data_IF_270973705438
#
_entry.id   IF_270973705438
#
_cell.length_a   1.000
_cell.length_b   1.000
_cell.length_c   1.000
_cell.angle_alpha   90.00
_cell.angle_beta   90.00
_cell.angle_gamma   90.00
#
_symmetry.space_group_name_H-M   'P 1'
#
loop_
_entity.id
_entity.type
_entity.pdbx_description
1 polymer ?
#
# COMPACT_ATOMS: atom_id res chain seq x y z
N UNK A 1 -30.11 66.21 6.68
CA UNK A 1 -30.15 66.64 8.17
C UNK A 1 -31.72 67.09 8.80
N UNK A 2 -31.94 66.40 9.32
CA UNK A 2 -32.15 65.72 10.37
C UNK A 2 -33.18 64.76 10.61
N UNK A 3 -33.56 64.38 11.74
CA UNK A 3 -32.89 63.51 12.83
C UNK A 3 -33.16 61.78 11.98
N UNK A 4 -32.66 60.11 12.48
CA UNK A 4 -31.71 60.07 14.06
C UNK A 4 -32.90 59.72 15.07
N UNK A 5 -33.37 58.43 14.96
CA UNK A 5 -32.74 57.61 16.39
C UNK A 5 -33.18 56.06 15.87
N UNK A 6 -31.98 54.62 16.65
CA UNK A 6 -30.91 55.09 17.06
C UNK A 6 -30.74 53.97 18.84
N UNK A 7 -29.37 53.32 18.86
CA UNK A 7 -29.42 53.10 19.55
C UNK A 7 -29.55 50.68 19.80
N UNK A 8 -29.11 50.01 19.69
CA UNK A 8 -27.46 50.16 20.40
C UNK A 8 -27.32 48.19 20.54
N UNK A 9 -26.67 47.56 19.77
CA UNK A 9 -25.23 47.40 20.09
C UNK A 9 -25.38 46.15 20.88
N UNK A 10 -24.03 45.45 20.79
CA UNK A 10 -23.00 44.69 20.98
C UNK A 10 -22.93 43.25 22.20
N UNK A 11 -22.19 42.69 21.33
CA UNK A 11 -21.87 41.25 22.46
C UNK A 11 -22.28 40.11 23.37
N UNK A 12 -22.04 39.09 23.02
CA UNK A 12 -21.51 37.98 23.82
C UNK A 12 -21.70 36.81 23.05
N UNK A 13 -20.68 35.98 22.62
CA UNK A 13 -19.47 35.28 23.44
C UNK A 13 -19.97 35.00 24.83
N UNK A 14 -20.66 34.17 25.17
CA UNK A 14 -20.78 33.25 26.74
C UNK A 14 -20.37 32.06 26.51
N UNK A 15 -18.86 31.35 26.57
CA UNK A 15 -18.45 30.03 27.21
C UNK A 15 -19.62 28.80 27.32
N UNK A 16 -18.67 27.60 26.95
CA UNK A 16 -17.74 26.84 27.72
C UNK A 16 -18.29 26.58 28.91
N UNK A 17 -18.67 25.37 29.72
CA UNK A 17 -18.40 24.70 30.19
C UNK A 17 -18.14 22.99 29.52
N UNK A 18 -16.71 23.18 29.83
CA UNK A 18 -16.65 22.17 31.43
C UNK A 18 -16.67 20.98 31.70
N UNK A 19 -15.75 19.72 31.51
CA UNK A 19 -14.74 19.56 31.71
C UNK A 19 -14.67 19.26 33.50
N UNK A 20 -14.22 17.99 33.56
CA UNK A 20 -14.26 16.75 34.30
C UNK A 20 -14.40 15.55 34.32
N UNK A 21 -13.94 14.43 33.72
CA UNK A 21 -12.64 14.19 34.04
C UNK A 21 -12.97 13.53 35.56
N UNK A 22 -12.81 12.02 35.51
CA UNK A 22 -12.18 11.27 36.42
C UNK A 22 -11.44 9.92 36.00
N UNK A 23 -10.70 9.79 36.05
CA UNK A 23 -9.42 8.68 36.32
C UNK A 23 -10.00 7.09 36.01
N UNK A 24 -9.12 7.11 35.28
CA UNK A 24 -8.18 5.43 35.78
C UNK A 24 -9.04 3.90 35.95
N UNK A 25 -8.18 2.48 35.32
CA UNK A 25 -7.12 2.73 35.24
C UNK A 25 -6.83 1.84 34.48
N UNK A 26 -5.41 1.47 33.62
CA UNK A 26 -5.20 0.71 32.71
C UNK A 26 -5.32 -0.68 33.17
N UNK A 27 -5.85 -1.77 33.08
CA UNK A 27 -5.64 -3.00 32.86
C UNK A 27 -4.29 -3.44 32.18
N UNK A 28 -3.19 -4.00 32.82
CA UNK A 28 -2.17 -4.05 32.47
C UNK A 28 -1.77 -5.29 31.93
N UNK A 29 -1.81 -5.99 30.39
CA UNK A 29 -1.70 -7.11 29.92
C UNK A 29 0.04 -7.21 30.02
N UNK A 30 0.26 -8.73 30.35
CA UNK A 30 1.77 -8.76 31.04
C UNK A 30 2.59 -8.89 29.86
N UNK A 31 3.73 -8.24 29.93
CA UNK A 31 4.98 -8.94 28.58
C UNK A 31 5.60 -10.00 29.34
N UNK A 32 5.11 -10.71 28.50
CA UNK A 32 5.52 -12.47 28.61
C UNK A 32 5.56 -12.83 27.39
N UNK A 33 6.53 -12.93 26.51
CA UNK A 33 6.84 -13.72 24.94
C UNK A 33 7.84 -13.50 24.62
N UNK A 34 8.91 -13.38 25.03
CA UNK A 34 10.30 -12.94 24.35
C UNK A 34 10.61 -14.06 23.63
N UNK A 35 10.67 -14.45 22.64
CA UNK A 35 11.46 -15.63 22.05
C UNK A 35 12.77 -15.21 21.87
N UNK A 36 13.53 -16.30 22.42
CA UNK A 36 14.86 -16.20 22.86
C UNK A 36 15.08 -15.91 20.89
N UNK A 37 16.17 -14.99 20.72
CA UNK A 37 17.19 -14.47 19.73
C UNK A 37 18.63 -15.52 20.02
N UNK A 38 18.67 -16.03 20.66
CA UNK A 38 19.89 -17.18 20.77
C UNK A 38 20.23 -18.07 19.73
N UNK A 39 20.48 -18.66 18.49
CA UNK A 39 21.72 -19.26 18.80
C UNK A 39 22.33 -19.63 17.36
N UNK A 40 23.45 -19.05 16.86
CA UNK A 40 23.95 -19.42 15.92
C UNK A 40 23.59 -19.29 14.29
N UNK A 41 23.88 -18.28 13.32
CA UNK A 41 25.42 -17.46 13.26
C UNK A 41 25.95 -18.40 12.43
N UNK A 42 26.16 -18.08 11.18
CA UNK A 42 27.04 -18.70 10.08
C UNK A 42 27.27 -17.35 8.97
N UNK A 43 28.31 -16.65 9.56
CA UNK A 43 28.35 -15.30 8.62
C UNK A 43 28.68 -15.94 6.70
N UNK A 44 28.13 -15.27 6.00
CA UNK A 44 28.29 -15.24 4.87
C UNK A 44 29.18 -14.17 4.19
N UNK A 45 30.61 -14.83 4.95
CA UNK A 45 31.49 -13.80 4.13
C UNK A 45 32.09 -13.76 2.89
N UNK A 46 31.51 -12.28 2.68
CA UNK A 46 32.14 -11.77 1.10
C UNK A 46 33.41 -11.21 0.33
N UNK A 47 33.33 -12.44 -0.56
CA UNK A 47 35.36 -12.31 -0.76
C UNK A 47 35.84 -13.02 -0.12
N UNK A 48 36.55 -13.77 -1.49
CA UNK A 48 38.30 -13.74 -1.81
C UNK A 48 38.07 -14.32 -3.24
N UNK A 49 38.75 -13.48 -3.99
CA UNK A 49 39.15 -13.71 -5.39
C UNK A 49 40.54 -14.23 -5.87
N UNK A 50 40.96 -15.28 -5.81
CA UNK A 50 42.55 -16.32 -6.08
C UNK A 50 42.41 -16.70 -7.60
N UNK A 51 42.93 -16.10 -8.36
CA UNK A 51 44.11 -16.13 -8.62
C UNK A 51 44.52 -17.38 -8.92
N UNK A 52 44.63 -17.86 -10.17
CA UNK A 52 45.15 -18.95 -10.87
C UNK A 52 46.60 -18.59 -11.65
N UNK A 53 47.62 -18.48 -10.65
CA UNK A 53 48.99 -18.10 -10.52
C UNK A 53 49.54 -19.42 -10.29
N UNK A 54 49.93 -19.93 -11.17
CA UNK A 54 51.26 -20.71 -11.47
C UNK A 54 52.01 -21.02 -9.65
N UNK A 55 52.49 -22.57 -9.47
CA UNK A 55 53.95 -22.52 -9.02
C UNK A 55 53.93 -24.12 -9.13
N UNK A 56 55.27 -24.76 -9.67
CA UNK A 56 56.03 -25.63 -8.48
C UNK A 56 55.77 -27.02 -8.85
N UNK A 57 56.88 -27.29 -10.05
CA UNK A 57 57.06 -28.85 -9.57
C UNK A 57 58.36 -28.85 -8.36
N UNK A 58 57.63 -30.27 -7.66
CA UNK A 58 57.90 -29.99 -6.59
C UNK A 58 58.25 -31.66 -6.30
N UNK A 59 58.94 -32.91 -6.53
CA UNK A 59 58.96 -34.20 -6.24
C UNK A 59 59.76 -33.71 -5.20
N UNK A 60 59.31 -34.41 -4.27
CA UNK A 60 59.55 -35.59 -2.98
C UNK A 60 58.61 -36.68 -3.05
N UNK A 61 59.06 -37.82 -3.47
CA UNK A 61 58.85 -38.96 -2.88
C UNK A 61 59.67 -38.93 -1.52
N UNK A 62 58.02 -39.52 -0.08
CA UNK A 62 58.38 -39.85 0.84
C UNK A 62 57.66 -40.96 1.03
N UNK A 63 57.53 -42.15 0.94
CA UNK A 63 57.04 -43.54 1.20
C UNK A 63 56.17 -43.15 2.65
N UNK A 64 54.60 -43.26 2.85
CA UNK A 64 54.26 -43.71 3.97
C UNK A 64 53.34 -44.69 3.70
N UNK A 65 53.53 -45.90 3.96
CA UNK A 65 52.61 -47.40 3.94
C UNK A 65 51.48 -47.04 4.99
N UNK A 66 50.46 -46.53 4.74
CA UNK A 66 49.15 -46.18 5.60
C UNK A 66 47.54 -46.24 4.93
N UNK A 67 47.34 -47.31 5.25
CA UNK A 67 46.19 -47.64 4.91
C UNK A 67 45.17 -47.15 3.44
N UNK A 68 44.75 -47.93 3.23
CA UNK A 68 43.12 -48.22 1.52
C UNK A 68 42.08 -47.60 2.29
N UNK A 69 42.37 -46.78 3.21
CA UNK A 69 40.49 -46.38 4.13
C UNK A 69 40.93 -45.01 4.01
N UNK A 70 41.44 -43.74 3.37
CA UNK A 70 41.09 -42.71 3.09
C UNK A 70 40.00 -42.45 2.03
N UNK A 71 40.99 -42.72 1.15
CA UNK A 71 39.88 -43.18 -0.09
C UNK A 71 38.38 -43.69 0.09
N UNK A 72 38.62 -44.82 1.07
CA UNK A 72 36.81 -44.96 1.20
C UNK A 72 35.75 -43.93 2.24
N UNK A 73 36.60 -42.93 3.15
CA UNK A 73 35.86 -42.35 3.53
C UNK A 73 35.38 -40.80 2.78
N UNK A 74 36.48 -40.16 1.93
CA UNK A 74 36.21 -39.31 0.74
C UNK A 74 35.05 -39.55 0.44
N UNK A 75 35.14 -41.04 -0.59
CA UNK A 75 33.93 -41.84 -1.06
C UNK A 75 32.51 -41.59 -0.61
N UNK A 76 32.57 -41.79 0.79
CA UNK A 76 31.69 -42.22 1.17
C UNK A 76 31.07 -40.16 2.02
N UNK A 77 31.65 -39.89 1.89
CA UNK A 77 31.44 -38.37 1.94
C UNK A 77 30.97 -37.64 0.70
N UNK A 78 31.44 -37.86 -0.49
CA UNK A 78 30.73 -37.57 -1.49
C UNK A 78 29.33 -38.30 -1.49
N UNK A 79 29.02 -39.62 -1.56
CA UNK A 79 28.05 -39.64 -1.73
C UNK A 79 27.07 -39.21 -0.68
N UNK A 80 27.15 -39.26 0.22
CA UNK A 80 26.40 -38.00 1.47
C UNK A 80 26.04 -37.04 0.74
N UNK A 81 27.15 -36.46 0.36
CA UNK A 81 26.50 -35.06 -0.59
C UNK A 81 25.70 -34.95 -1.46
N UNK A 82 26.16 -36.17 -2.47
CA UNK A 82 25.06 -36.83 -3.30
C UNK A 82 23.79 -36.87 -2.91
N UNK A 83 23.33 -37.87 -1.79
CA UNK A 83 22.36 -38.16 -1.31
C UNK A 83 21.14 -36.37 -1.15
N UNK A 84 22.10 -35.44 -0.21
CA UNK A 84 21.80 -34.19 -0.04
C UNK A 84 21.15 -33.56 -0.64
N UNK A 85 22.30 -33.47 -2.17
CA UNK A 85 22.08 -32.54 -3.52
C UNK A 85 20.45 -33.42 -3.82
N UNK A 86 20.26 -34.55 -3.93
CA UNK A 86 19.40 -35.48 -4.77
C UNK A 86 18.29 -34.70 -3.83
N UNK A 87 17.97 -34.71 -2.66
CA UNK A 87 17.27 -34.34 -2.03
C UNK A 87 16.66 -33.05 -1.89
N UNK A 88 17.68 -32.00 -1.72
CA UNK A 88 17.75 -30.82 -1.93
C UNK A 88 16.89 -30.35 -3.59
N UNK A 89 16.95 -30.85 -4.13
CA UNK A 89 16.76 -30.83 -6.05
C UNK A 89 15.49 -31.10 -6.22
N UNK A 90 14.82 -32.35 -4.96
CA UNK A 90 13.63 -33.03 -5.01
C UNK A 90 12.74 -31.86 -4.19
N UNK A 91 12.74 -31.39 -3.05
CA UNK A 91 12.61 -30.43 -2.32
C UNK A 91 11.74 -28.87 -3.08
N UNK A 92 13.35 -28.47 -3.66
CA UNK A 92 13.29 -27.33 -4.95
C UNK A 92 12.44 -27.49 -6.55
N UNK A 93 12.00 -29.05 -7.02
CA UNK A 93 11.31 -29.39 -7.60
C UNK A 93 10.09 -29.18 -7.20
N UNK A 94 9.57 -29.89 -5.72
CA UNK A 94 8.40 -29.82 -5.18
C UNK A 94 8.32 -28.10 -4.56
N UNK A 95 8.69 -27.20 -4.15
CA UNK A 95 8.16 -26.23 -4.25
C UNK A 95 8.39 -25.40 -5.11
N UNK A 96 8.64 -25.68 -6.27
CA UNK A 96 8.62 -24.94 -7.56
C UNK A 96 7.49 -25.62 -7.98
N UNK A 97 6.93 -26.59 -8.16
CA UNK A 97 5.77 -27.34 -8.76
C UNK A 97 4.40 -27.02 -8.01
N UNK A 98 4.75 -26.47 -6.63
CA UNK A 98 3.79 -25.68 -5.98
C UNK A 98 3.42 -24.37 -5.94
N UNK A 99 4.44 -23.94 -6.42
CA UNK A 99 4.82 -22.39 -6.68
C UNK A 99 3.24 -22.18 -8.29
N UNK A 100 3.87 -23.32 -9.20
CA UNK A 100 2.99 -23.32 -10.53
C UNK A 100 1.67 -23.62 -9.98
N UNK A 101 1.32 -24.29 -9.34
CA UNK A 101 -0.01 -24.84 -8.99
C UNK A 101 -0.55 -23.16 -8.13
N UNK A 102 0.33 -22.58 -7.71
CA UNK A 102 -0.42 -21.28 -6.73
C UNK A 102 -0.53 -20.71 -8.41
N UNK A 103 0.16 -20.43 -9.00
CA UNK A 103 0.08 -19.59 -9.91
C UNK A 103 -0.67 -20.45 -11.09
N UNK A 104 -1.34 -20.87 -11.73
CA UNK A 104 -2.73 -21.69 -12.53
C UNK A 104 -3.60 -21.01 -11.45
N UNK A 105 -3.54 -21.58 -10.39
CA UNK A 105 -5.23 -21.43 -9.67
C UNK A 105 -4.82 -19.91 -9.57
N UNK A 106 -4.38 -19.00 -9.04
CA UNK A 106 -4.21 -18.18 -9.15
C UNK A 106 -5.26 -17.05 -10.83
N UNK A 107 -4.17 -17.78 -11.91
CA UNK A 107 -4.36 -17.35 -13.15
C UNK A 107 -6.47 -17.77 -13.31
N UNK A 108 -6.76 -18.89 -13.09
CA UNK A 108 -7.63 -19.56 -13.37
C UNK A 108 -8.82 -18.32 -12.47
N UNK A 109 -8.85 -18.40 -11.00
CA UNK A 109 -9.42 -17.27 -10.15
C UNK A 109 -9.65 -15.48 -11.50
N UNK A 110 -8.22 -15.08 -11.35
CA UNK A 110 -8.63 -13.84 -12.34
C UNK A 110 -9.44 -14.32 -13.68
N UNK A 111 -9.08 -15.17 -14.61
CA UNK A 111 -9.93 -15.50 -15.67
C UNK A 111 -11.22 -15.47 -14.82
N UNK A 112 -11.83 -15.69 -14.10
CA UNK A 112 -13.12 -16.09 -13.34
C UNK A 112 -14.25 -14.81 -13.07
N UNK A 113 -13.06 -13.79 -12.18
CA UNK A 113 -13.32 -12.48 -11.94
C UNK A 113 -13.34 -12.07 -12.87
N UNK A 114 -12.82 -11.86 -14.24
CA UNK A 114 -12.69 -10.87 -15.01
C UNK A 114 -14.19 -11.35 -16.03
N UNK A 115 -14.37 -12.28 -16.25
CA UNK A 115 -15.46 -12.45 -16.88
C UNK A 115 -17.07 -12.29 -15.83
N UNK A 116 -16.75 -12.37 -14.90
CA UNK A 116 -17.98 -11.99 -14.05
C UNK A 116 -17.86 -10.65 -13.80
N UNK A 117 -17.03 -9.86 -14.31
CA UNK A 117 -16.69 -8.43 -14.35
C UNK A 117 -17.41 -8.12 -15.43
N UNK A 118 -17.24 -8.58 -16.49
CA UNK A 118 -17.86 -8.54 -18.07
C UNK A 118 -19.45 -9.02 -18.20
N UNK A 119 -19.78 -10.13 -17.36
CA UNK A 119 -21.33 -10.24 -17.40
C UNK A 119 -21.65 -8.77 -16.55
N UNK A 120 -21.28 -8.66 -15.11
CA UNK A 120 -22.03 -7.24 -14.20
C UNK A 120 -22.06 -6.23 -15.58
N UNK A 121 -20.85 -5.79 -16.10
CA UNK A 121 -21.76 -4.42 -17.32
C UNK A 121 -21.85 -5.01 -18.32
N UNK A 122 -22.20 -6.23 -18.66
CA UNK A 122 -23.26 -6.77 -19.51
C UNK A 122 -24.97 -6.97 -18.90
N UNK A 123 -25.03 -6.92 -17.62
CA UNK A 123 -26.08 -6.87 -16.92
C UNK A 123 -26.44 -5.82 -16.55
N UNK A 124 -25.95 -4.55 -16.71
CA UNK A 124 -26.08 -3.18 -17.13
C UNK A 124 -26.62 -2.79 -17.98
N UNK A 125 -25.94 -3.35 -19.07
CA UNK A 125 -26.53 -3.24 -20.38
C UNK A 125 -27.94 -3.55 -21.05
N UNK A 126 -28.25 -4.68 -20.03
CA UNK A 126 -29.44 -5.56 -20.51
C UNK A 126 -30.61 -5.70 -19.60
N UNK A 127 -30.45 -4.96 -18.06
CA UNK A 127 -31.55 -4.36 -16.68
C UNK A 127 -31.51 -3.23 -17.12
N UNK A 128 -31.10 -2.25 -18.21
CA UNK A 128 -31.68 -1.13 -18.56
C UNK A 128 -32.60 -1.38 -19.33
N UNK A 129 -33.62 -1.27 -19.59
CA UNK A 129 -34.20 -0.24 -18.99
C UNK A 129 -36.07 -0.48 -18.68
N UNK A 130 -36.20 0.19 -17.42
CA UNK A 130 -36.94 1.26 -17.32
C UNK A 130 -36.73 2.33 -17.83
N UNK A 131 -37.18 3.08 -19.09
CA UNK A 131 -36.34 3.51 -19.18
C UNK A 131 -35.57 5.02 -18.41
N UNK A 132 -34.58 5.03 -18.31
CA UNK A 132 -34.19 6.50 -18.11
C UNK A 132 -34.95 7.86 -18.97
N UNK A 133 -35.42 8.39 -18.21
CA UNK A 133 -36.08 9.50 -19.13
C UNK A 133 -35.09 10.50 -19.64
N UNK A 134 -35.52 10.83 -20.67
CA UNK A 134 -34.00 11.76 -21.09
C UNK A 134 -33.76 12.99 -20.39
N UNK A 135 -35.17 13.35 -19.52
CA UNK A 135 -34.76 14.69 -18.44
C UNK A 135 -34.22 13.95 -17.14
N UNK A 136 -33.54 12.15 -16.70
CA UNK A 136 -32.68 12.01 -15.98
C UNK A 136 -31.58 11.83 -16.77
N UNK A 137 -31.52 10.96 -18.21
CA UNK A 137 -30.09 11.52 -18.75
C UNK A 137 -29.24 12.49 -18.78
N UNK A 138 -30.31 13.89 -18.97
CA UNK A 138 -29.63 15.22 -18.83
C UNK A 138 -28.96 15.45 -17.46
N UNK A 139 -29.78 15.63 -16.64
CA UNK A 139 -29.38 15.30 -15.19
C UNK A 139 -27.99 14.56 -14.89
N UNK A 140 -28.40 13.20 -14.96
CA UNK A 140 -26.70 12.67 -14.93
C UNK A 140 -25.11 13.18 -15.58
N UNK A 141 -25.90 13.62 -16.81
CA UNK A 141 -24.82 14.05 -17.72
C UNK A 141 -24.32 16.01 -16.90
N UNK A 142 -25.04 16.58 -16.58
CA UNK A 142 -25.06 17.80 -15.75
C UNK A 142 -24.27 17.06 -14.68
N UNK A 143 -24.75 16.41 -13.47
CA UNK A 143 -24.14 15.67 -12.54
C UNK A 143 -22.42 15.58 -12.36
N UNK A 144 -22.33 14.50 -13.68
CA UNK A 144 -20.93 13.58 -14.29
C UNK A 144 -20.00 15.16 -14.27
N UNK A 145 -20.61 16.12 -15.51
CA UNK A 145 -19.67 17.67 -15.74
C UNK A 145 -19.63 18.06 -14.24
N UNK A 146 -20.47 18.46 -13.46
CA UNK A 146 -20.09 19.35 -11.71
C UNK A 146 -19.12 18.29 -11.13
N UNK A 147 -19.09 17.44 -10.99
CA UNK A 147 -18.57 16.05 -10.07
C UNK A 147 -17.03 16.20 -10.82
N UNK A 148 -17.07 16.09 -12.06
CA UNK A 148 -15.45 15.83 -12.71
C UNK A 148 -14.54 17.26 -12.71
N UNK A 149 -15.91 18.30 -12.75
CA UNK A 149 -15.05 19.85 -12.39
C UNK A 149 -14.29 20.02 -11.18
N UNK A 150 -15.07 19.30 -10.01
CA UNK A 150 -14.89 19.86 -8.68
C UNK A 150 -13.53 18.91 -8.12
N UNK A 151 -13.23 17.17 -9.18
CA UNK A 151 -12.48 16.50 -9.03
C UNK A 151 -11.33 16.88 -9.45
N UNK A 152 -11.24 17.66 -10.67
CA UNK A 152 -10.06 18.43 -11.10
C UNK A 152 -9.54 19.31 -10.44
N UNK A 153 -10.58 20.14 -9.80
CA UNK A 153 -9.87 21.31 -9.18
C UNK A 153 -9.49 20.85 -7.74
N UNK A 154 -10.03 19.50 -7.36
CA UNK A 154 -9.26 18.92 -5.62
C UNK A 154 -8.09 18.34 -6.54
N UNK A 155 -7.97 17.47 -7.51
CA UNK A 155 -6.29 17.00 -8.22
C UNK A 155 -5.23 18.07 -8.34
N UNK A 156 -5.65 19.58 -8.49
CA UNK A 156 -4.94 20.52 -8.96
C UNK A 156 -4.50 21.15 -7.56
N UNK A 157 -5.77 21.39 -6.67
CA UNK A 157 -4.98 21.70 -5.20
C UNK A 157 -3.96 20.55 -4.67
N UNK A 158 -4.40 19.51 -4.76
CA UNK A 158 -3.48 18.48 -4.10
C UNK A 158 -2.10 18.29 -4.92
N UNK A 159 -2.26 18.36 -6.29
CA UNK A 159 -0.50 18.65 -6.81
C UNK A 159 0.26 19.96 -6.73
N UNK A 160 -0.72 21.22 -6.33
CA UNK A 160 -0.09 22.34 -5.76
C UNK A 160 0.66 22.15 -4.65
N UNK A 161 -0.02 21.66 -3.58
CA UNK A 161 0.16 21.29 -2.19
C UNK A 161 1.40 19.71 -2.05
N UNK A 162 1.27 18.99 -2.64
CA UNK A 162 2.47 18.12 -3.03
C UNK A 162 3.79 19.06 -3.51
N UNK A 163 4.23 19.72 -4.70
CA UNK A 163 4.98 20.66 -5.15
C UNK A 163 5.04 21.38 -4.11
N UNK A 164 4.51 21.94 -3.10
CA UNK A 164 4.86 22.85 -2.08
C UNK A 164 5.37 22.59 -0.83
N UNK A 165 5.10 21.14 -0.15
CA UNK A 165 5.34 19.94 0.40
C UNK A 165 7.29 19.50 -0.09
N UNK A 166 7.22 19.43 -1.51
CA UNK A 166 8.77 19.21 -2.04
C UNK A 166 9.73 20.33 -1.56
N UNK A 167 9.20 21.14 -2.30
CA UNK A 167 9.65 22.70 -2.36
C UNK A 167 10.45 22.66 -0.54
N UNK A 168 9.54 22.86 0.41
CA UNK A 168 9.53 23.01 1.84
C UNK A 168 10.81 22.11 1.98
N UNK A 169 10.70 21.02 1.67
CA UNK A 169 11.49 19.87 2.80
C UNK A 169 12.84 20.05 1.60
N UNK A 170 13.09 20.48 0.43
CA UNK A 170 13.97 20.28 -0.58
C UNK A 170 14.97 21.81 -0.36
N UNK A 171 14.17 22.77 0.22
CA UNK A 171 14.94 23.93 0.96
C UNK A 171 15.86 23.93 1.93
N UNK A 172 16.25 22.95 2.46
CA UNK A 172 17.31 22.06 3.24
C UNK A 172 18.57 21.73 2.66
N UNK A 173 18.34 21.38 1.22
CA UNK A 173 19.64 20.67 0.52
C UNK A 173 20.53 21.70 0.38
N UNK A 174 20.78 23.05 0.75
CA UNK A 174 21.73 23.86 -0.15
C UNK A 174 22.68 24.34 0.79
N UNK A 175 23.30 23.52 1.20
CA UNK A 175 24.93 24.25 2.04
C UNK A 175 25.96 23.05 2.21
N UNK A 176 27.35 23.80 1.67
CA UNK A 176 28.23 22.78 1.35
C UNK A 176 29.14 23.09 2.67
N UNK A 177 28.68 24.28 4.26
CA UNK A 177 29.09 24.54 4.85
C UNK A 177 27.84 23.98 6.22
N UNK A 178 28.15 22.86 6.51
CA UNK A 178 27.60 22.47 8.11
C UNK A 178 26.85 23.53 8.98
N UNK A 179 25.81 23.97 8.54
CA UNK A 179 25.36 24.61 10.04
C UNK A 179 23.69 24.84 10.00
N UNK A 180 23.06 23.58 9.42
CA UNK A 180 21.40 23.99 9.04
C UNK A 180 21.35 23.34 10.72
N UNK A 181 21.19 24.95 11.97
CA UNK A 181 20.38 24.57 13.01
C UNK A 181 19.07 23.64 13.53
N UNK A 182 19.00 22.90 14.70
CA UNK A 182 18.20 22.53 14.73
C UNK A 182 16.56 23.35 14.93
N UNK A 183 16.82 24.08 14.96
CA UNK A 183 15.76 24.96 14.92
C UNK A 183 15.41 25.56 13.46
N UNK A 184 16.24 25.80 12.56
CA UNK A 184 15.65 25.43 10.73
C UNK A 184 15.44 24.48 10.27
N UNK A 185 15.66 22.96 10.63
CA UNK A 185 15.20 21.77 10.46
C UNK A 185 13.20 21.96 11.34
N UNK A 186 13.25 22.19 12.34
CA UNK A 186 12.08 22.37 13.46
C UNK A 186 11.14 23.57 12.94
N UNK A 187 11.76 24.19 12.20
CA UNK A 187 10.90 25.59 11.35
C UNK A 187 10.09 24.78 9.89
N UNK A 188 11.20 24.21 9.25
CA UNK A 188 10.86 23.97 7.83
C UNK A 188 9.92 22.36 8.48
N UNK A 189 10.04 21.68 9.29
CA UNK A 189 9.13 20.33 9.92
C UNK A 189 7.86 21.04 9.96
N UNK A 190 7.58 21.96 10.46
CA UNK A 190 6.72 22.41 11.27
C UNK A 190 6.06 23.16 10.09
N UNK A 191 6.19 23.46 9.09
CA UNK A 191 5.97 24.27 8.00
C UNK A 191 5.20 23.19 7.22
N UNK A 192 6.13 21.67 7.17
CA UNK A 192 5.73 21.02 6.42
C UNK A 192 4.39 20.07 7.17
N UNK A 193 4.42 19.78 8.53
CA UNK A 193 3.29 19.53 9.17
C UNK A 193 2.08 20.34 9.59
N UNK A 194 1.98 21.69 9.19
CA UNK A 194 0.87 22.71 8.25
C UNK A 194 0.49 22.02 7.19
N UNK A 195 1.53 21.47 6.04
CA UNK A 195 1.16 20.97 4.61
C UNK A 195 0.26 19.66 5.22
N UNK A 196 1.22 19.05 5.63
CA UNK A 196 -0.14 17.44 6.28
C UNK A 196 -1.50 17.93 6.79
N UNK A 197 -1.68 19.03 7.44
CA UNK A 197 -2.49 19.40 7.97
C UNK A 197 -3.89 19.71 6.78
N UNK A 198 -2.61 20.42 5.87
CA UNK A 198 -4.37 20.54 4.63
C UNK A 198 -4.49 19.37 3.76
N UNK A 199 -3.75 18.68 3.61
CA UNK A 199 -3.53 16.96 2.98
C UNK A 199 -5.32 16.36 3.34
N UNK A 200 -5.37 16.41 4.99
CA UNK A 200 -6.47 15.73 5.52
C UNK A 200 -7.92 16.63 5.07
N UNK A 201 -7.95 17.99 4.91
CA UNK A 201 -8.83 19.26 4.56
C UNK A 201 -9.35 18.60 3.13
N UNK A 202 -8.48 18.03 1.91
CA UNK A 202 -8.75 17.88 1.39
C UNK A 202 -8.94 16.34 1.14
N UNK A 203 -8.80 15.60 1.77
CA UNK A 203 -9.56 14.04 2.00
C UNK A 203 -11.10 13.86 1.96
N UNK A 204 -11.14 15.01 3.49
CA UNK A 204 -12.31 15.47 3.70
C UNK A 204 -13.18 16.35 3.05
N UNK A 205 -12.86 16.85 1.54
CA UNK A 205 -13.43 17.59 1.21
C UNK A 205 -13.99 16.80 -0.41
N UNK A 206 -13.08 15.83 -0.70
CA UNK A 206 -13.08 14.69 -1.24
C UNK A 206 -14.32 13.53 -1.51
N UNK A 207 -14.57 12.88 0.12
CA UNK A 207 -15.72 12.69 0.59
C UNK A 207 -16.73 13.39 0.88
N UNK A 208 -17.08 14.31 1.30
CA UNK A 208 -18.12 15.33 1.19
C UNK A 208 -18.53 15.28 -0.51
N UNK A 209 -17.52 15.96 -1.33
CA UNK A 209 -17.85 15.79 -2.83
C UNK A 209 -18.39 13.89 -3.48
N UNK A 210 -17.82 13.18 -3.20
CA UNK A 210 -18.33 11.76 -3.07
C UNK A 210 -19.88 11.29 -2.50
N UNK A 211 -19.90 11.83 -1.31
CA UNK A 211 -21.04 11.83 -0.63
C UNK A 211 -22.46 12.61 -1.76
N UNK A 212 -22.25 13.82 -1.75
CA UNK A 212 -22.80 14.95 -2.57
C UNK A 212 -23.42 14.55 -4.00
N UNK A 213 -22.66 13.70 -4.72
CA UNK A 213 -22.57 13.13 -6.01
C UNK A 213 -23.17 12.20 -5.76
N UNK A 214 -23.52 11.04 -4.94
CA UNK A 214 -24.25 9.89 -4.72
C UNK A 214 -25.42 10.34 -4.08
N UNK A 215 -25.46 11.72 -3.34
CA UNK A 215 -27.03 11.51 -3.12
C UNK A 215 -27.61 12.56 -4.12
N UNK A 216 -26.84 13.36 -5.13
CA UNK A 216 -27.90 14.25 -5.78
C UNK A 216 -28.46 12.94 -7.11
N UNK A 217 -27.51 12.06 -7.44
CA UNK A 217 -27.83 10.76 -8.57
C UNK A 217 -28.82 10.04 -7.52
N UNK A 218 -29.25 9.77 -6.34
CA UNK A 218 -30.45 9.02 -5.79
C UNK A 218 -31.50 10.18 -5.99
N UNK A 219 -31.53 11.41 -6.42
CA UNK A 219 -32.20 12.31 -6.20
C UNK A 219 -32.87 12.61 -8.07
N UNK A 220 -32.09 12.26 -8.99
CA UNK A 220 -31.86 12.32 -10.01
C UNK A 220 -32.91 10.67 -10.80
N UNK A 221 -32.71 9.60 -9.76
CA UNK A 221 -32.86 8.05 -10.22
C UNK A 221 -33.90 8.16 -9.25
N UNK A 222 -34.57 6.91 -9.84
CA UNK A 222 -35.75 6.70 -8.81
C UNK A 222 -35.21 5.70 -7.84
N UNK A 223 -35.54 5.56 -6.66
CA UNK A 223 -35.42 4.21 -5.57
C UNK A 223 -34.75 2.69 -6.03
N UNK A 224 -35.83 2.77 -7.11
CA UNK A 224 -35.84 1.09 -7.78
C UNK A 224 -34.34 1.26 -8.90
N UNK A 225 -34.08 1.89 -9.78
CA UNK A 225 -32.91 2.50 -10.15
C UNK A 225 -31.80 2.41 -9.72
N UNK A 226 -31.46 3.57 -8.67
CA UNK A 226 -30.72 3.62 -7.77
C UNK A 226 -30.12 2.35 -6.86
N UNK A 227 -30.88 1.42 -6.66
CA UNK A 227 -30.73 0.49 -5.56
C UNK A 227 -30.13 -0.77 -6.64
N UNK A 228 -30.53 -0.52 -8.27
CA UNK A 228 -29.71 -0.78 -9.05
C UNK A 228 -28.11 -0.94 -9.32
N UNK A 229 -28.49 0.44 -9.63
CA UNK A 229 -26.94 1.03 -9.88
C UNK A 229 -25.85 1.04 -8.72
N UNK A 230 -26.47 0.70 -7.26
CA UNK A 230 -25.59 0.77 -6.37
C UNK A 230 -24.93 -0.44 -6.28
N UNK A 231 -26.26 -1.35 -6.15
CA UNK A 231 -25.44 -3.06 -6.04
C UNK A 231 -24.53 -3.51 -7.27
N UNK A 232 -25.02 -3.41 -8.31
CA UNK A 232 -23.75 -3.17 -9.58
C UNK A 232 -22.66 -2.47 -9.22
N UNK A 233 -22.37 -0.96 -8.56
CA UNK A 233 -21.20 -1.02 -8.51
C UNK A 233 -20.95 -1.83 -6.89
N UNK A 234 -21.40 -1.95 -5.91
CA UNK A 234 -20.99 -2.84 -5.04
C UNK A 234 -20.21 -4.43 -5.18
N UNK A 235 -20.76 -4.69 -6.30
CA UNK A 235 -20.54 -6.10 -6.72
C UNK A 235 -18.66 -5.77 -7.37
N UNK A 236 -19.10 -4.99 -8.47
CA UNK A 236 -17.63 -4.63 -9.21
C UNK A 236 -16.88 -3.84 -8.07
N UNK A 237 -16.67 -3.16 -7.33
CA UNK A 237 -15.76 -2.75 -6.48
C UNK A 237 -15.69 -3.66 -5.54
N UNK A 238 -16.10 -4.61 -5.25
CA UNK A 238 -15.83 -6.29 -4.72
C UNK A 238 -14.80 -6.66 -5.36
N UNK A 239 -15.14 -7.20 -6.84
CA UNK A 239 -14.12 -7.59 -7.92
C UNK A 239 -13.26 -6.98 -8.16
N UNK A 240 -13.30 -5.84 -8.22
CA UNK A 240 -11.70 -4.61 -8.37
C UNK A 240 -10.67 -4.99 -6.85
N UNK A 241 -11.13 -4.81 -5.75
CA UNK A 241 -10.78 -5.50 -5.02
C UNK A 241 -10.51 -7.03 -4.53
N UNK A 242 -11.12 -8.15 -5.32
CA UNK A 242 -10.36 -9.25 -4.84
C UNK A 242 -9.76 -9.69 -6.10
N UNK A 243 -9.51 -8.41 -7.06
CA UNK A 243 -8.00 -8.74 -8.15
C UNK A 243 -7.25 -8.06 -8.22
N UNK A 244 -7.20 -7.09 -7.01
CA UNK A 244 -5.93 -6.05 -6.68
C UNK A 244 -5.39 -7.34 -5.18
N UNK A 245 -5.71 -7.67 -4.72
CA UNK A 245 -5.62 -8.51 -3.53
C UNK A 245 -4.89 -9.74 -4.42
N UNK A 246 -5.35 -10.39 -5.00
CA UNK A 246 -4.68 -11.39 -5.97
C UNK A 246 -2.73 -10.95 -6.71
N UNK A 247 -3.79 -9.83 -6.66
CA UNK A 247 -1.88 -8.99 -7.70
C UNK A 247 -0.69 -8.74 -6.66
N UNK A 248 -1.63 -8.33 -5.18
CA UNK A 248 -0.27 -7.90 -4.38
C UNK A 248 -0.45 -9.45 -3.54
N UNK A 249 -0.93 -10.26 -3.59
CA UNK A 249 -0.78 -11.80 -3.19
C UNK A 249 0.14 -12.48 -3.98
N UNK A 250 0.48 -12.27 -5.38
CA UNK A 250 1.73 -12.69 -6.05
C UNK A 250 3.23 -12.46 -5.11
N UNK A 251 4.01 -13.23 -4.93
CA UNK A 251 5.19 -13.32 -4.45
C UNK A 251 5.95 -12.78 -5.49
N UNK A 252 6.58 -11.88 -4.50
CA UNK A 252 7.93 -11.27 -5.17
C UNK A 252 9.14 -12.38 -4.59
N UNK A 253 9.99 -12.46 -5.99
CA UNK A 253 11.03 -12.98 -5.80
C UNK A 253 12.51 -12.43 -5.02
#
# INVERSE_FOLDING_TARGET
MPLKRGYDSARNQTRFADIGELEQPAVGFHQDDAVDLSRSGSSGNNGNFENWGDSGMGEHSQQTDTSTDVDTDDRNQALRRLAQNREAARKSRLRKKAYVQQLEHSRMKLTQLEQELQRARQQILENQLEPLTDQQLMGICNLQQSSQQAEDALSQGMEALQQSLVETLSSNCLGPTGSGNVADYMGQMAIAMGKLATLENFLHQADLLRQQTLQQMHRILTTRQAARALLVISDYMTRLRALSSLWLARPKD
#
